data_IF_847436347974
#
_entry.id   IF_847436347974
#
_cell.length_a   1.000
_cell.length_b   1.000
_cell.length_c   1.000
_cell.angle_alpha   90.00
_cell.angle_beta   90.00
_cell.angle_gamma   90.00
#
_symmetry.space_group_name_H-M   'P 1'
#
loop_
_entity.id
_entity.type
_entity.pdbx_description
1 polymer ?
#
# COMPACT_ATOMS: atom_id res chain seq x y z
N UNK A 1 23.18 -24.78 -4.32
CA UNK A 1 21.57 -24.47 -3.91
C UNK A 1 20.89 -25.86 -3.00
N UNK A 2 21.12 -26.94 -3.39
CA UNK A 2 20.40 -28.04 -2.81
C UNK A 2 20.75 -28.39 -1.22
N UNK A 3 22.62 -27.92 -0.99
CA UNK A 3 22.74 -27.72 0.37
C UNK A 3 22.94 -26.72 1.00
N UNK A 4 22.10 -25.71 0.74
CA UNK A 4 22.33 -24.60 2.04
C UNK A 4 20.95 -24.88 2.82
N UNK A 5 20.96 -25.05 4.01
CA UNK A 5 19.42 -25.13 4.94
C UNK A 5 18.46 -24.07 4.79
N UNK A 6 18.59 -23.24 3.99
CA UNK A 6 17.86 -22.30 4.23
C UNK A 6 16.68 -21.94 2.56
N UNK A 7 17.10 -23.06 1.59
CA UNK A 7 16.74 -23.26 0.69
C UNK A 7 15.78 -24.06 0.92
N UNK A 8 14.30 -23.62 0.16
CA UNK A 8 12.91 -24.31 0.01
C UNK A 8 12.54 -25.46 -0.88
N UNK A 9 13.70 -26.93 -0.79
CA UNK A 9 13.73 -27.61 -1.51
C UNK A 9 12.22 -28.20 -1.87
N UNK A 10 11.19 -28.15 -0.97
CA UNK A 10 9.54 -28.58 -1.06
C UNK A 10 8.95 -27.74 -2.09
N UNK A 11 9.28 -26.54 -1.82
CA UNK A 11 8.55 -25.58 -2.97
C UNK A 11 9.37 -25.30 -4.12
N UNK A 12 10.41 -25.78 -4.17
CA UNK A 12 11.46 -25.45 -5.49
C UNK A 12 10.99 -26.80 -6.36
N UNK A 13 10.74 -28.07 -6.15
CA UNK A 13 10.51 -29.08 -6.01
C UNK A 13 8.65 -29.34 -6.89
N UNK A 14 8.05 -28.68 -5.98
CA UNK A 14 6.52 -27.87 -6.38
C UNK A 14 6.52 -27.36 -8.05
N UNK A 15 7.29 -26.41 -7.60
CA UNK A 15 7.08 -25.26 -9.05
C UNK A 15 7.64 -26.22 -10.65
N UNK A 16 8.11 -27.53 -10.27
CA UNK A 16 8.92 -28.37 -11.34
C UNK A 16 10.65 -27.79 -12.12
N UNK A 17 11.15 -26.64 -10.85
CA UNK A 17 11.77 -25.67 -11.07
C UNK A 17 12.94 -25.45 -10.25
N UNK A 18 14.42 -25.96 -10.00
CA UNK A 18 14.99 -26.03 -9.13
C UNK A 18 16.42 -24.87 -9.82
N UNK A 19 16.35 -23.53 -9.01
CA UNK A 19 17.54 -22.60 -9.36
C UNK A 19 18.69 -23.05 -8.44
N UNK A 20 19.64 -22.57 -9.69
CA UNK A 20 21.30 -22.98 -9.22
C UNK A 20 21.77 -21.29 -8.30
N UNK A 21 21.10 -20.47 -8.96
CA UNK A 21 21.44 -19.34 -7.93
C UNK A 21 20.34 -18.45 -7.54
N UNK A 22 20.25 -17.91 -6.43
CA UNK A 22 19.39 -16.51 -5.84
C UNK A 22 19.76 -15.71 -5.50
N UNK A 23 19.36 -14.34 -5.82
CA UNK A 23 19.74 -13.21 -5.14
C UNK A 23 18.04 -13.03 -4.64
N UNK A 24 18.02 -12.18 -3.55
CA UNK A 24 17.20 -11.59 -2.73
C UNK A 24 17.66 -10.62 -1.99
N UNK A 25 15.68 -10.05 -2.33
CA UNK A 25 15.85 -8.53 -1.75
C UNK A 25 14.80 -8.35 -0.65
N UNK A 26 15.01 -7.72 0.67
CA UNK A 26 13.70 -7.28 1.37
C UNK A 26 12.53 -6.23 0.53
N UNK A 27 11.01 -6.29 0.22
CA UNK A 27 10.22 -5.75 -0.13
C UNK A 27 9.82 -5.18 1.06
N UNK A 28 10.45 -3.79 1.63
CA UNK A 28 10.11 -3.29 3.09
C UNK A 28 9.61 -1.56 2.76
N UNK A 29 9.18 -1.31 3.04
CA UNK A 29 8.58 0.82 3.94
C UNK A 29 9.14 0.77 5.51
N UNK A 30 9.29 2.07 5.47
CA UNK A 30 9.41 2.51 6.58
C UNK A 30 8.71 1.98 7.85
N UNK A 31 7.16 1.34 7.40
CA UNK A 31 5.93 1.17 8.16
C UNK A 31 6.14 -0.12 8.50
N UNK A 32 6.31 -0.97 7.04
CA UNK A 32 6.34 -2.80 7.16
C UNK A 32 7.15 -3.34 6.24
N UNK A 33 7.65 -4.43 6.64
CA UNK A 33 7.96 -5.59 6.03
C UNK A 33 6.86 -6.14 4.96
N UNK A 34 6.62 -6.02 3.83
CA UNK A 34 5.72 -6.53 2.66
C UNK A 34 6.14 -7.76 2.11
N UNK A 35 7.40 -8.55 1.85
CA UNK A 35 8.10 -9.55 1.88
C UNK A 35 9.46 -9.44 1.20
N UNK A 36 9.71 -10.65 0.00
CA UNK A 36 10.78 -10.64 -0.45
C UNK A 36 11.01 -10.66 -1.88
N UNK A 37 11.57 -9.98 -2.74
CA UNK A 37 11.65 -10.57 -3.93
C UNK A 37 12.83 -11.42 -4.36
N UNK A 38 12.75 -12.34 -5.34
CA UNK A 38 14.11 -13.18 -5.87
C UNK A 38 14.22 -13.19 -7.13
N UNK A 39 15.82 -12.92 -7.35
CA UNK A 39 15.97 -12.82 -9.08
C UNK A 39 16.97 -14.61 -8.97
N UNK A 40 16.47 -15.40 -9.79
CA UNK A 40 16.76 -16.64 -10.11
C UNK A 40 17.07 -16.78 -11.53
N UNK A 41 18.80 -17.88 -11.26
CA UNK A 41 19.33 -18.21 -12.15
C UNK A 41 19.15 -17.08 -13.13
N UNK A 42 19.97 -16.03 -12.21
CA UNK A 42 20.58 -14.74 -12.99
C UNK A 42 22.12 -15.25 -13.74
N UNK A 43 22.22 -15.08 -15.62
CA UNK A 43 22.52 -15.31 -16.39
C UNK A 43 24.24 -15.74 -16.19
N UNK A 44 24.44 -17.10 -16.30
CA UNK A 44 25.44 -17.96 -15.58
C UNK A 44 27.21 -17.45 -16.06
N UNK A 45 27.41 -16.73 -17.04
CA UNK A 45 28.54 -15.88 -17.69
C UNK A 45 28.70 -14.83 -16.96
N UNK A 46 28.00 -14.18 -15.80
CA UNK A 46 28.63 -13.27 -15.08
C UNK A 46 28.53 -13.54 -13.11
N UNK A 47 29.68 -13.15 -12.43
CA UNK A 47 29.73 -13.40 -10.68
C UNK A 47 28.31 -12.42 -10.27
N UNK A 48 27.99 -12.49 -9.65
CA UNK A 48 26.94 -12.02 -9.03
C UNK A 48 27.80 -10.72 -8.03
N UNK A 49 27.36 -9.24 -8.89
CA UNK A 49 28.13 -8.02 -8.37
C UNK A 49 27.80 -7.39 -7.51
N UNK A 50 28.08 -6.56 -6.61
CA UNK A 50 27.97 -5.48 -6.16
C UNK A 50 26.62 -4.41 -6.34
N UNK A 51 27.13 -4.32 -7.75
CA UNK A 51 26.06 -3.49 -8.15
C UNK A 51 24.66 -4.39 -8.66
N UNK A 52 24.86 -5.48 -9.09
CA UNK A 52 23.34 -6.65 -9.36
C UNK A 52 22.65 -6.23 -7.82
N UNK A 53 23.19 -6.36 -6.72
CA UNK A 53 22.88 -5.78 -5.02
C UNK A 53 21.81 -4.68 -5.50
N UNK A 54 23.25 -3.69 -5.50
CA UNK A 54 22.84 -2.67 -5.40
C UNK A 54 21.20 -2.01 -6.34
N UNK A 55 21.43 -2.56 -7.82
CA UNK A 55 20.13 -2.12 -8.52
C UNK A 55 18.76 -3.31 -7.82
N UNK A 56 19.24 -4.16 -7.58
CA UNK A 56 17.59 -4.98 -7.09
C UNK A 56 17.22 -4.36 -5.84
N UNK A 57 18.04 -4.09 -4.56
CA UNK A 57 17.89 -2.66 -3.67
C UNK A 57 16.96 -1.21 -3.91
N UNK A 58 17.57 -1.25 -5.15
CA UNK A 58 16.25 0.08 -5.54
C UNK A 58 15.24 -0.48 -6.31
N UNK A 59 15.19 -1.57 -7.19
CA UNK A 59 14.11 -1.75 -7.55
C UNK A 59 12.78 -2.54 -6.26
N UNK A 60 13.50 -3.16 -5.22
CA UNK A 60 13.08 -3.40 -3.90
C UNK A 60 12.74 -2.59 -3.32
N UNK A 61 13.02 -1.49 -3.16
CA UNK A 61 12.49 -0.26 -2.48
C UNK A 61 11.26 0.40 -3.63
N UNK A 62 11.19 0.49 -5.08
CA UNK A 62 9.76 1.19 -5.90
C UNK A 62 9.02 0.04 -5.70
N UNK A 63 9.57 -1.06 -5.67
CA UNK A 63 8.23 -2.02 -5.69
C UNK A 63 7.37 -2.05 -4.58
N UNK A 64 8.18 -1.89 -3.45
CA UNK A 64 7.77 -2.25 -1.82
C UNK A 64 6.60 -0.60 -1.80
N UNK A 65 7.12 0.65 -2.67
CA UNK A 65 6.69 1.70 -1.93
C UNK A 65 4.93 1.30 -3.28
N UNK A 66 4.91 0.64 -4.41
CA UNK A 66 4.14 0.87 -4.86
C UNK A 66 2.83 -0.53 -5.04
N UNK A 67 3.10 -1.14 -4.56
CA UNK A 67 2.87 -2.71 -3.39
C UNK A 67 1.49 -1.92 -2.42
N UNK A 68 1.99 -1.34 -1.66
CA UNK A 68 1.79 -0.60 -0.71
C UNK A 68 0.89 0.68 -0.97
N UNK A 69 1.19 1.76 -1.94
CA UNK A 69 0.16 2.19 -2.62
C UNK A 69 -1.37 1.81 -3.10
N UNK A 70 -0.78 0.80 -4.01
CA UNK A 70 -2.24 -0.20 -4.54
C UNK A 70 -3.13 -0.71 -3.36
N UNK A 71 -2.13 -1.40 -2.39
CA UNK A 71 -3.48 -1.98 -1.18
C UNK A 71 -4.13 -1.05 -0.57
N UNK A 72 -3.71 0.35 -0.51
CA UNK A 72 -4.24 1.53 -0.30
C UNK A 72 -5.36 1.84 -1.03
N UNK A 73 -5.28 2.19 -2.01
CA UNK A 73 -6.24 2.49 -2.89
C UNK A 73 -7.39 1.29 -3.58
N UNK A 74 -7.02 -0.04 -3.40
CA UNK A 74 -8.20 -1.02 -3.57
C UNK A 74 -8.73 -1.34 -2.74
N UNK A 75 -7.69 -0.95 -1.22
CA UNK A 75 -9.16 -1.17 -0.10
C UNK A 75 -9.90 0.19 0.14
N UNK A 76 -9.47 1.38 -0.25
CA UNK A 76 -10.01 2.26 -0.31
C UNK A 76 -11.77 2.39 -0.91
N UNK A 77 -10.97 1.96 -2.38
CA UNK A 77 -11.99 1.62 -3.69
C UNK A 77 -12.96 0.26 -3.29
N UNK A 78 -12.22 -0.49 -2.57
CA UNK A 78 -13.39 -1.44 -1.96
C UNK A 78 -14.61 -0.81 -0.96
N UNK A 79 -14.04 0.14 -0.17
CA UNK A 79 -15.01 0.22 1.11
C UNK A 79 -16.09 1.67 0.31
N UNK A 80 -15.25 2.41 -0.73
CA UNK A 80 -16.01 3.87 -0.78
C UNK A 80 -17.16 2.54 -1.95
N UNK A 81 -16.89 1.29 -2.73
CA UNK A 81 -17.87 0.46 -3.52
C UNK A 81 -18.99 0.12 -2.03
N UNK A 82 -18.26 -0.68 -1.31
CA UNK A 82 -19.36 -1.44 -0.33
C UNK A 82 -20.72 -0.31 0.34
N UNK A 83 -20.16 1.11 0.67
CA UNK A 83 -20.52 2.34 1.01
C UNK A 83 -22.03 2.64 0.15
N UNK A 84 -21.68 2.47 -1.20
CA UNK A 84 -22.15 3.23 -2.41
C UNK A 84 -23.23 2.35 -2.41
N UNK A 85 -23.41 0.96 -2.12
CA UNK A 85 -24.02 -0.10 -2.30
C UNK A 85 -24.98 -0.08 -1.45
N UNK A 86 -24.67 -0.20 -0.21
CA UNK A 86 -25.16 0.06 1.29
C UNK A 86 -26.41 1.03 1.78
N UNK A 87 -25.95 2.47 0.72
CA UNK A 87 -26.42 3.82 0.91
C UNK A 87 -27.72 3.67 -0.02
N UNK A 88 -28.82 2.93 0.30
CA UNK A 88 -30.24 2.76 -0.58
C UNK A 88 -30.96 4.41 0.11
N UNK A 89 -30.85 5.11 -0.72
CA UNK A 89 -31.23 6.60 -1.13
C UNK A 89 -31.67 7.36 -0.12
N UNK A 90 -31.79 7.36 1.35
CA UNK A 90 -31.41 8.38 2.13
C UNK A 90 -30.47 7.90 3.30
N UNK A 91 -29.58 7.01 2.91
CA UNK A 91 -28.46 7.01 3.53
C UNK A 91 -27.27 7.20 4.08
N UNK A 92 -26.79 8.01 5.30
CA UNK A 92 -25.56 8.51 5.37
C UNK A 92 -24.37 7.78 4.86
N UNK A 93 -24.03 7.93 3.50
CA UNK A 93 -22.40 7.45 2.80
C UNK A 93 -21.50 7.74 4.07
N UNK A 94 -21.73 8.82 4.96
CA UNK A 94 -20.15 9.21 5.87
C UNK A 94 -20.31 7.65 7.08
N UNK A 95 -21.64 7.20 7.57
CA UNK A 95 -21.33 6.08 8.25
C UNK A 95 -21.39 5.23 7.48
N UNK A 96 -21.91 4.85 6.14
CA UNK A 96 -21.66 3.61 5.29
C UNK A 96 -20.23 3.50 4.95
N UNK A 97 -19.31 4.76 4.67
CA UNK A 97 -18.01 4.65 4.47
C UNK A 97 -17.14 3.55 6.15
N UNK A 98 -17.63 4.68 6.97
CA UNK A 98 -16.62 4.59 8.18
C UNK A 98 -17.20 2.86 8.82
N UNK A 99 -18.74 2.38 8.61
CA UNK A 99 -18.67 0.73 8.88
C UNK A 99 -17.97 0.23 7.74
N UNK A 100 -18.08 -0.14 6.32
CA UNK A 100 -16.93 -0.37 5.23
C UNK A 100 -15.43 -0.34 5.54
N UNK A 101 -14.91 0.36 6.20
CA UNK A 101 -13.73 0.93 6.62
C UNK A 101 -12.91 0.28 7.35
N UNK A 102 -13.89 -0.37 8.74
CA UNK A 102 -13.53 -0.97 9.99
C UNK A 102 -13.25 -2.97 9.31
N UNK A 103 -13.56 -3.25 8.38
CA UNK A 103 -12.83 -4.30 8.12
C UNK A 103 -11.75 -4.41 7.19
N UNK A 104 -11.36 -3.40 6.63
CA UNK A 104 -10.21 -3.53 5.81
C UNK A 104 -8.77 -3.12 6.44
N UNK A 105 -8.59 -3.55 8.08
CA UNK A 105 -7.74 -3.38 8.50
C UNK A 105 -7.00 -1.87 8.64
N UNK A 106 -7.00 -1.28 9.18
CA UNK A 106 -6.02 -0.29 9.75
C UNK A 106 -5.11 0.93 9.17
N UNK A 107 -4.76 1.01 7.87
CA UNK A 107 -4.71 2.31 7.03
C UNK A 107 -5.94 2.87 6.83
N UNK A 108 -6.95 2.03 6.71
CA UNK A 108 -8.03 2.99 6.29
C UNK A 108 -9.34 3.38 6.77
N UNK A 109 -9.02 3.47 8.22
CA UNK A 109 -9.32 3.91 9.40
C UNK A 109 -9.88 5.61 9.09
N UNK A 110 -8.41 5.98 9.55
CA UNK A 110 -8.07 7.12 9.62
C UNK A 110 -8.38 8.12 7.90
N UNK A 111 -8.00 7.59 6.97
CA UNK A 111 -9.02 7.78 5.91
C UNK A 111 -10.00 7.94 5.17
N UNK A 112 -11.11 7.05 6.05
CA UNK A 112 -12.27 6.89 6.03
C UNK A 112 -13.20 7.73 6.27
N UNK A 113 -12.25 8.12 8.35
CA UNK A 113 -12.81 9.07 8.85
C UNK A 113 -12.44 10.34 8.27
N UNK A 114 -11.18 10.89 7.72
CA UNK A 114 -11.07 12.13 6.71
C UNK A 114 -12.39 12.20 5.85
N UNK A 115 -11.97 11.30 4.83
CA UNK A 115 -13.60 11.23 3.79
C UNK A 115 -14.84 11.17 4.61
N UNK A 116 -15.14 10.52 5.45
CA UNK A 116 -16.73 10.72 6.18
C UNK A 116 -16.67 12.41 6.36
N UNK A 117 -15.33 13.19 7.15
CA UNK A 117 -15.38 14.78 7.75
C UNK A 117 -15.88 15.48 6.19
N UNK A 118 -15.17 14.92 4.84
CA UNK A 118 -15.42 15.54 3.60
C UNK A 118 -16.65 15.73 3.46
N UNK A 119 -17.15 14.37 3.72
CA UNK A 119 -18.38 14.26 3.21
C UNK A 119 -19.45 15.50 3.78
N UNK A 120 -19.93 15.28 4.85
CA UNK A 120 -20.50 15.93 5.85
C UNK A 120 -20.01 17.70 5.93
N UNK A 121 -18.64 18.17 5.56
CA UNK A 121 -18.30 19.51 5.10
C UNK A 121 -19.09 19.79 3.79
N UNK A 122 -19.56 18.69 2.35
CA UNK A 122 -19.86 18.84 1.43
C UNK A 122 -21.58 18.98 1.23
N UNK A 123 -21.94 18.68 2.37
CA UNK A 123 -23.53 18.98 2.89
C UNK A 123 -23.84 20.03 3.56
N UNK A 124 -22.99 20.75 4.06
CA UNK A 124 -22.62 22.62 4.68
C UNK A 124 -23.09 23.55 4.07
N UNK A 125 -23.63 24.59 4.17
CA UNK A 125 -23.71 25.67 3.39
C UNK A 125 -22.79 26.35 2.92
N UNK A 126 -22.74 27.33 1.62
CA UNK A 126 -21.59 28.35 0.74
C UNK A 126 -20.82 28.45 2.13
N UNK A 127 -21.12 29.38 3.05
CA UNK A 127 -20.19 29.87 3.95
C UNK A 127 -19.30 29.00 4.59
N UNK A 128 -20.09 27.61 5.46
CA UNK A 128 -19.23 27.19 5.97
C UNK A 128 -18.63 26.10 5.60
N UNK A 129 -18.59 25.89 3.94
CA UNK A 129 -17.61 24.89 3.51
C UNK A 129 -16.51 25.98 2.93
N UNK A 130 -16.62 27.62 2.62
CA UNK A 130 -15.71 28.18 2.47
C UNK A 130 -14.68 28.22 3.38
N UNK A 131 -15.31 28.56 4.71
CA UNK A 131 -14.19 28.18 6.49
C UNK A 131 -13.45 26.80 6.43
N UNK A 132 -14.41 25.84 5.97
CA UNK A 132 -13.59 24.38 6.11
C UNK A 132 -12.57 24.33 5.39
N UNK A 133 -12.85 25.15 3.66
CA UNK A 133 -11.78 24.59 3.03
C UNK A 133 -10.64 25.75 3.56
N UNK A 134 -11.35 26.89 4.23
CA UNK A 134 -9.90 27.72 4.36
C UNK A 134 -8.75 26.98 5.97
N UNK A 135 -9.23 26.15 6.40
CA UNK A 135 -8.59 25.84 7.61
C UNK A 135 -7.75 24.62 7.01
N UNK A 136 -8.46 23.48 6.14
CA UNK A 136 -7.73 22.37 5.73
C UNK A 136 -6.30 22.97 4.72
N UNK A 137 -6.82 24.26 4.24
CA UNK A 137 -5.69 24.71 3.44
C UNK A 137 -4.65 25.54 4.07
N UNK A 138 -5.04 25.81 5.28
CA UNK A 138 -3.94 26.59 6.43
C UNK A 138 -3.46 25.52 7.00
N UNK A 139 -3.42 24.33 7.68
CA UNK A 139 -3.16 23.41 7.99
C UNK A 139 -1.72 22.24 7.13
N UNK A 140 -2.57 22.50 5.68
CA UNK A 140 -1.67 21.76 4.85
C UNK A 140 -0.61 22.76 4.67
N UNK A 141 -0.96 23.78 4.42
CA UNK A 141 0.38 25.06 4.64
C UNK A 141 1.37 24.78 5.54
N UNK A 142 1.00 24.65 6.98
CA UNK A 142 1.69 24.33 8.25
C UNK A 142 2.55 23.52 8.42
N UNK A 143 1.72 22.47 7.68
CA UNK A 143 2.72 20.76 7.80
C UNK A 143 3.56 20.95 6.38
N UNK A 144 3.48 21.80 5.18
CA UNK A 144 4.56 21.65 4.22
C UNK A 144 5.45 22.80 4.29
N UNK A 145 5.50 23.37 5.78
CA UNK A 145 6.45 24.47 6.05
C UNK A 145 7.40 23.57 7.31
N UNK A 146 7.05 22.31 7.62
CA UNK A 146 7.63 22.03 8.86
C UNK A 146 8.60 20.92 8.19
N UNK A 147 8.24 19.97 7.37
CA UNK A 147 9.03 19.41 6.27
C UNK A 147 10.22 20.07 5.60
#
# INVERSE_FOLDING_TARGET
MAKDRRFAVDVAQSTGYTPSSILAMPLETERRMLGVIEVLDRSSDRPETARDIELLSLFAGQAALAIENSRVFSNLGAALLRATASATEDGDLGRALLEAARDTGAPNADMAELASHFHELGMLGPEERRAATRLVGEFLTYVRRRR
#
